data_IF_515585592422
#
_entry.id   IF_515585592422
#
_cell.length_a   1.000
_cell.length_b   1.000
_cell.length_c   1.000
_cell.angle_alpha   90.00
_cell.angle_beta   90.00
_cell.angle_gamma   90.00
#
_symmetry.space_group_name_H-M   'P 1'
#
loop_
_entity.id
_entity.type
_entity.pdbx_description
1 polymer ?
#
# COMPACT_ATOMS: atom_id res chain seq x y z
N UNK A 1 19.38 67.82 -27.62
CA UNK A 1 19.10 67.07 -28.59
C UNK A 1 20.37 65.72 -28.52
N UNK A 2 19.07 64.47 -29.01
CA UNK A 2 18.21 64.50 -29.27
C UNK A 2 18.11 62.69 -28.64
N UNK A 3 16.94 63.40 -27.67
CA UNK A 3 15.72 61.70 -27.95
C UNK A 3 16.27 60.57 -28.91
N UNK A 4 15.89 59.20 -28.12
CA UNK A 4 15.03 58.45 -28.91
C UNK A 4 14.51 57.32 -28.18
N UNK A 5 13.56 57.45 -27.36
CA UNK A 5 12.55 56.26 -27.09
C UNK A 5 12.62 55.00 -26.99
N UNK A 6 11.34 54.48 -26.61
CA UNK A 6 11.13 52.99 -25.69
C UNK A 6 11.36 51.84 -26.84
N UNK A 7 11.77 51.20 -26.55
CA UNK A 7 11.07 49.61 -26.61
C UNK A 7 11.06 48.71 -25.69
N UNK A 8 10.03 48.26 -24.64
CA UNK A 8 8.75 47.40 -24.93
C UNK A 8 9.36 46.24 -24.52
N UNK A 9 9.04 45.67 -23.09
CA UNK A 9 8.83 44.30 -23.42
C UNK A 9 9.73 43.19 -23.31
N UNK A 10 10.32 43.21 -23.29
CA UNK A 10 11.36 41.82 -22.95
C UNK A 10 10.16 41.19 -21.62
N UNK A 11 9.51 40.17 -22.97
CA UNK A 11 8.10 39.49 -22.24
C UNK A 11 9.15 37.83 -21.41
N UNK A 12 9.96 38.52 -20.09
CA UNK A 12 10.18 37.31 -19.60
C UNK A 12 9.26 35.73 -19.63
N UNK A 13 9.51 34.87 -20.57
CA UNK A 13 8.65 33.66 -20.08
C UNK A 13 9.19 32.82 -18.50
N UNK A 14 8.07 33.01 -17.78
CA UNK A 14 8.10 32.34 -16.61
C UNK A 14 7.72 30.86 -17.53
N UNK A 15 8.98 30.07 -17.42
CA UNK A 15 8.78 28.63 -17.75
C UNK A 15 8.89 28.09 -16.16
N UNK A 16 7.49 28.35 -16.05
CA UNK A 16 6.45 27.23 -14.99
C UNK A 16 6.87 26.12 -15.44
N UNK A 17 7.67 24.99 -15.58
CA UNK A 17 8.10 23.86 -15.68
C UNK A 17 7.03 23.51 -14.55
N UNK A 18 5.68 23.49 -15.14
CA UNK A 18 5.10 22.33 -14.04
C UNK A 18 5.82 20.94 -14.46
N UNK A 19 6.35 20.47 -13.46
CA UNK A 19 7.14 19.05 -13.23
C UNK A 19 5.45 18.40 -12.70
N UNK A 20 4.65 17.95 -13.58
CA UNK A 20 3.83 17.04 -13.34
C UNK A 20 4.46 15.54 -12.45
N UNK A 21 4.44 14.99 -11.40
CA UNK A 21 5.27 14.06 -11.27
C UNK A 21 4.61 12.99 -12.06
N UNK A 22 4.74 12.70 -13.53
CA UNK A 22 4.23 11.34 -13.95
C UNK A 22 4.62 10.03 -12.51
N UNK A 23 3.52 9.43 -12.21
CA UNK A 23 3.32 8.51 -12.17
C UNK A 23 4.69 7.36 -12.72
N UNK A 24 5.52 6.66 -12.08
CA UNK A 24 6.43 5.91 -13.13
C UNK A 24 5.43 4.77 -14.01
N UNK A 25 5.84 4.66 -15.28
CA UNK A 25 5.21 3.69 -16.05
C UNK A 25 5.37 2.47 -15.21
N UNK A 26 4.68 1.46 -14.68
CA UNK A 26 4.63 0.30 -14.07
C UNK A 26 4.61 -0.79 -15.17
N UNK A 27 3.55 -0.59 -15.96
CA UNK A 27 3.89 -1.61 -17.18
C UNK A 27 5.33 -1.81 -18.00
N UNK A 28 5.99 -0.54 -18.53
CA UNK A 28 7.11 -0.32 -19.17
C UNK A 28 7.86 -0.99 -17.79
N UNK A 29 8.21 -0.82 -16.66
CA UNK A 29 9.63 -1.25 -15.64
C UNK A 29 9.20 -3.09 -15.83
N UNK A 30 7.98 -3.62 -15.37
CA UNK A 30 7.42 -4.38 -14.39
C UNK A 30 6.81 -5.63 -15.64
N UNK A 31 6.31 -4.66 -16.81
CA UNK A 31 5.15 -5.63 -17.47
C UNK A 31 3.61 -5.60 -16.73
N UNK A 32 2.32 -5.58 -18.09
CA UNK A 32 1.27 -5.34 -17.64
C UNK A 32 1.17 -6.38 -15.97
N UNK A 33 -0.07 -6.08 -15.65
CA UNK A 33 -0.76 -6.36 -14.44
C UNK A 33 -1.24 -7.72 -14.70
N UNK A 34 -1.55 -8.57 -13.84
CA UNK A 34 -1.41 -10.39 -14.28
C UNK A 34 -2.85 -10.44 -12.85
N UNK A 35 -3.79 -9.95 -12.44
CA UNK A 35 -4.89 -10.26 -11.37
C UNK A 35 -4.87 -11.99 -11.45
N UNK A 36 -4.63 -13.09 -12.29
CA UNK A 36 -4.89 -14.04 -12.12
C UNK A 36 -3.49 -14.80 -11.23
N UNK A 37 -2.59 -13.67 -10.90
CA UNK A 37 -0.94 -14.43 -10.73
C UNK A 37 -1.28 -15.56 -9.41
N UNK A 38 -2.11 -15.16 -8.49
CA UNK A 38 -2.54 -15.75 -7.49
C UNK A 38 -3.88 -16.61 -7.14
N UNK A 39 -4.25 -17.01 -8.38
CA UNK A 39 -5.66 -17.87 -8.60
C UNK A 39 -4.77 -18.86 -7.88
N UNK A 40 -3.63 -19.78 -8.18
CA UNK A 40 -3.14 -20.73 -8.18
C UNK A 40 -1.81 -20.37 -7.28
N UNK A 41 -1.77 -20.68 -6.22
CA UNK A 41 -0.19 -20.27 -5.27
C UNK A 41 0.70 -21.37 -5.78
N UNK A 42 1.82 -20.56 -6.05
CA UNK A 42 2.60 -21.70 -6.59
C UNK A 42 3.56 -22.39 -5.32
N UNK A 43 3.80 -23.43 -5.29
CA UNK A 43 4.41 -24.39 -4.75
C UNK A 43 5.65 -23.36 -3.72
N UNK A 44 5.60 -24.13 -2.26
CA UNK A 44 6.82 -23.44 -1.90
C UNK A 44 8.15 -23.65 -1.83
N UNK A 45 9.65 -22.99 -1.97
CA UNK A 45 10.53 -23.64 -2.15
C UNK A 45 11.00 -25.39 -1.16
N UNK A 46 11.75 -25.92 -1.19
CA UNK A 46 12.14 -27.01 -0.55
C UNK A 46 12.06 -26.37 1.01
N UNK A 47 11.35 -27.43 1.61
CA UNK A 47 11.66 -27.04 3.21
C UNK A 47 10.95 -25.85 3.98
N UNK A 48 10.70 -25.30 2.98
CA UNK A 48 9.56 -23.98 3.14
C UNK A 48 8.07 -24.24 3.39
N UNK A 49 8.12 -23.68 4.03
CA UNK A 49 5.88 -23.45 4.39
C UNK A 49 5.51 -22.16 5.05
N UNK A 50 3.93 -21.54 4.33
CA UNK A 50 3.91 -20.41 4.58
C UNK A 50 3.46 -20.57 5.90
N UNK A 51 2.49 -21.67 6.29
CA UNK A 51 1.75 -22.26 7.55
C UNK A 51 2.52 -21.92 8.48
N UNK A 52 4.06 -22.27 8.29
CA UNK A 52 4.97 -22.77 9.52
C UNK A 52 5.74 -21.74 9.53
N UNK A 53 6.39 -20.61 8.43
CA UNK A 53 6.99 -19.42 8.38
C UNK A 53 6.52 -18.46 8.47
N UNK A 54 5.71 -18.48 7.16
CA UNK A 54 4.96 -16.56 7.20
C UNK A 54 3.75 -16.25 8.30
N UNK A 55 2.66 -17.20 8.09
CA UNK A 55 1.31 -16.88 9.19
C UNK A 55 1.98 -17.07 10.56
N UNK A 56 2.97 -17.39 11.27
CA UNK A 56 3.05 -17.00 12.72
C UNK A 56 3.96 -15.96 12.94
N UNK A 57 4.57 -14.91 11.43
CA UNK A 57 4.86 -13.81 11.84
C UNK A 57 4.04 -12.91 11.96
N UNK A 58 2.73 -13.26 10.68
CA UNK A 58 1.51 -12.43 10.27
C UNK A 58 0.52 -12.56 11.53
N UNK A 59 0.52 -13.14 12.32
CA UNK A 59 -0.43 -13.57 13.57
C UNK A 59 0.39 -12.70 14.58
N UNK A 60 1.94 -12.52 15.00
CA UNK A 60 2.67 -11.55 16.07
C UNK A 60 2.85 -10.25 15.81
N UNK A 61 2.55 -10.12 14.37
CA UNK A 61 2.82 -8.61 13.83
C UNK A 61 1.24 -7.85 13.31
N UNK A 62 1.03 -8.35 12.53
CA UNK A 62 0.04 -7.44 11.67
C UNK A 62 -1.83 -8.12 11.64
N UNK A 63 -1.99 -9.34 12.75
CA UNK A 63 -3.32 -9.79 12.78
C UNK A 63 -3.97 -8.83 13.80
N UNK A 64 -3.37 -8.60 14.60
CA UNK A 64 -4.25 -7.46 16.18
C UNK A 64 -4.64 -6.25 15.01
N UNK A 65 -4.50 -5.75 14.11
CA UNK A 65 -4.88 -4.90 13.49
C UNK A 65 -6.16 -4.84 12.19
N UNK A 66 -5.49 -6.26 11.85
CA UNK A 66 -5.63 -7.51 10.28
C UNK A 66 -6.65 -8.31 10.53
N UNK A 67 -7.11 -8.52 11.37
CA UNK A 67 -7.96 -9.55 11.73
C UNK A 67 -9.68 -9.74 11.01
N UNK A 68 -10.44 -8.62 11.05
CA UNK A 68 -11.43 -8.61 10.60
C UNK A 68 -11.76 -7.22 9.25
N UNK A 69 -13.33 -7.39 9.00
CA UNK A 69 -13.44 -6.60 7.36
C UNK A 69 -13.42 -5.42 7.74
N UNK A 70 -13.38 -4.68 9.52
CA UNK A 70 -13.14 -3.68 10.04
C UNK A 70 -12.25 -3.09 9.71
N UNK A 71 -10.72 -4.20 9.74
CA UNK A 71 -9.11 -3.62 9.59
C UNK A 71 -9.15 -2.62 8.67
N UNK A 72 -8.17 -2.12 8.39
CA UNK A 72 -7.97 -0.48 7.55
C UNK A 72 -7.52 -1.51 5.89
N UNK A 73 -8.67 -0.65 5.36
CA UNK A 73 -8.41 -1.02 4.04
C UNK A 73 -9.06 -2.13 3.62
N UNK A 74 -9.86 -2.63 4.45
CA UNK A 74 -10.00 -4.30 4.87
C UNK A 74 -9.16 -5.35 4.22
N UNK A 75 -7.69 -4.75 4.80
CA UNK A 75 -6.76 -5.91 4.24
C UNK A 75 -6.40 -6.80 5.91
N UNK A 76 -6.70 -8.59 4.81
CA UNK A 76 -6.44 -9.16 6.23
C UNK A 76 -5.39 -10.20 6.06
N UNK A 77 -4.70 -10.21 7.38
CA UNK A 77 -3.12 -11.00 7.42
C UNK A 77 -3.84 -12.35 7.82
N UNK A 78 -4.96 -13.05 8.16
CA UNK A 78 -4.86 -14.28 8.64
C UNK A 78 -4.74 -15.36 8.25
N UNK A 79 -4.65 -15.01 6.54
CA UNK A 79 -4.63 -16.47 5.86
C UNK A 79 -3.55 -16.31 4.86
N UNK A 80 -3.33 -17.42 4.04
CA UNK A 80 -2.53 -16.79 2.29
C UNK A 80 -4.00 -16.31 1.69
N UNK A 81 -5.21 -16.70 1.75
CA UNK A 81 -6.35 -16.15 0.79
C UNK A 81 -6.86 -14.72 1.18
N UNK A 82 -6.41 -14.62 2.60
CA UNK A 82 -6.87 -12.89 2.77
C UNK A 82 -5.61 -12.07 2.65
N UNK A 83 -4.23 -12.51 2.36
CA UNK A 83 -3.39 -11.78 2.07
C UNK A 83 -3.85 -11.56 0.40
N UNK A 84 -3.72 -12.57 -0.59
CA UNK A 84 -3.94 -12.12 -2.09
C UNK A 84 -5.25 -11.83 -2.54
N UNK A 85 -6.31 -11.73 -1.52
CA UNK A 85 -7.63 -10.98 -1.50
C UNK A 85 -7.17 -9.27 -1.60
N UNK A 86 -6.56 -8.74 -0.98
CA UNK A 86 -5.54 -7.64 -1.13
C UNK A 86 -6.49 -7.17 -0.33
N UNK A 87 -6.35 -5.62 -0.53
CA UNK A 87 -7.09 -4.46 0.28
C UNK A 87 -8.28 -3.81 -0.66
N UNK A 88 -9.24 -3.02 -0.23
CA UNK A 88 -10.10 -2.17 -0.64
C UNK A 88 -10.11 -0.81 0.18
N UNK A 89 -10.55 0.54 -0.79
CA UNK A 89 -10.75 1.57 0.15
C UNK A 89 -12.02 2.01 0.72
N UNK A 90 -12.88 1.19 -0.11
CA UNK A 90 -14.30 0.79 0.13
C UNK A 90 -14.71 0.44 2.02
N UNK A 91 -15.37 2.04 2.74
CA UNK A 91 -15.44 1.56 3.96
C UNK A 91 -16.52 0.13 4.53
N UNK A 92 -16.26 -0.01 5.30
CA UNK A 92 -17.41 -1.85 5.53
C UNK A 92 -18.59 -0.95 6.28
N UNK A 93 -18.46 -0.04 7.34
CA UNK A 93 -19.32 1.11 8.13
C UNK A 93 -19.53 1.65 7.65
N UNK A 94 -20.41 2.92 6.74
CA UNK A 94 -20.83 3.86 6.17
C UNK A 94 -22.45 4.02 6.27
N UNK A 95 -22.22 5.15 7.28
CA UNK A 95 -23.14 5.33 8.21
C UNK A 95 -24.34 6.63 6.55
N UNK A 96 -23.66 6.61 5.67
CA UNK A 96 -24.17 7.18 4.87
C UNK A 96 -25.36 6.47 3.79
N UNK A 97 -24.79 4.73 3.76
CA UNK A 97 -25.48 4.01 2.57
C UNK A 97 -26.73 4.13 3.25
N UNK A 98 -27.69 4.07 2.14
CA UNK A 98 -28.74 3.79 1.96
C UNK A 98 -29.29 2.83 1.57
N UNK A 99 -28.59 1.73 1.17
CA UNK A 99 -28.78 0.46 0.74
C UNK A 99 -27.69 -0.68 1.16
N UNK A 100 -27.92 -1.38 1.48
CA UNK A 100 -26.78 -2.93 2.25
C UNK A 100 -25.81 -2.75 1.22
N UNK A 101 -24.28 -2.73 1.79
CA UNK A 101 -23.33 -2.97 1.05
C UNK A 101 -23.53 -4.52 0.43
N UNK A 102 -22.73 -4.66 -0.44
CA UNK A 102 -22.11 -5.92 -1.06
C UNK A 102 -21.75 -6.34 -0.37
N UNK A 103 -21.66 -7.71 0.58
CA UNK A 103 -20.47 -8.42 1.25
C UNK A 103 -19.18 -8.84 0.66
N UNK A 104 -18.06 -8.81 1.10
CA UNK A 104 -16.85 -9.38 1.00
C UNK A 104 -16.12 -10.57 1.54
N UNK A 105 -16.74 -11.45 1.94
CA UNK A 105 -16.54 -12.12 2.81
C UNK A 105 -15.64 -13.19 1.95
N UNK A 106 -14.35 -13.73 2.71
CA UNK A 106 -13.60 -14.77 2.07
C UNK A 106 -14.38 -15.73 1.85
N UNK A 107 -13.86 -16.81 0.55
CA UNK A 107 -14.95 -17.94 0.53
C UNK A 107 -16.18 -18.01 0.17
N UNK A 108 -16.62 -17.09 0.29
CA UNK A 108 -18.37 -16.91 -0.63
C UNK A 108 -18.48 -15.68 -1.27
N UNK A 109 -18.03 -14.32 -0.94
CA UNK A 109 -18.51 -13.58 -2.16
C UNK A 109 -17.00 -13.36 -3.40
N UNK A 110 -16.27 -14.71 -2.63
CA UNK A 110 -15.17 -14.35 -3.97
C UNK A 110 -14.26 -15.86 -3.35
N UNK A 111 -13.97 -16.55 -4.76
CA UNK A 111 -12.94 -17.72 -4.83
C UNK A 111 -11.34 -17.23 -4.76
N UNK A 112 -11.04 -16.59 -5.62
CA UNK A 112 -9.70 -16.08 -6.38
C UNK A 112 -9.51 -14.53 -6.01
N UNK A 113 -8.09 -14.30 -6.31
CA UNK A 113 -7.51 -13.16 -5.93
C UNK A 113 -7.93 -12.61 -7.41
N UNK A 114 -8.50 -12.70 -8.75
CA UNK A 114 -8.36 -12.22 -10.24
C UNK A 114 -10.30 -12.06 -9.87
N UNK A 115 -10.44 -12.45 -9.11
CA UNK A 115 -12.08 -12.51 -8.82
C UNK A 115 -12.36 -11.02 -7.62
N UNK A 116 -11.36 -11.25 -6.58
CA UNK A 116 -11.63 -10.10 -5.87
C UNK A 116 -11.28 -8.48 -6.49
N UNK A 117 -9.84 -8.77 -7.94
CA UNK A 117 -9.95 -7.57 -8.73
C UNK A 117 -10.94 -6.88 -9.60
N UNK A 118 -12.18 -7.89 -9.44
CA UNK A 118 -13.01 -7.42 -10.12
C UNK A 118 -14.26 -6.69 -9.30
N UNK A 119 -13.82 -6.76 -8.02
CA UNK A 119 -15.02 -6.17 -6.26
C UNK A 119 -13.90 -4.95 -5.74
N UNK A 120 -12.84 -4.70 -7.02
CA UNK A 120 -12.45 -3.15 -6.82
C UNK A 120 -11.48 -3.41 -5.29
N UNK A 121 -11.02 -4.58 -5.17
CA UNK A 121 -9.82 -5.11 -4.19
C UNK A 121 -8.72 -4.18 -5.26
N UNK A 122 -7.49 -4.24 -4.67
CA UNK A 122 -6.22 -4.00 -5.08
C UNK A 122 -4.90 -4.66 -4.64
N UNK A 123 -4.10 -5.25 -5.37
CA UNK A 123 -3.34 -6.26 -4.44
C UNK A 123 -1.77 -5.33 -3.66
N UNK A 124 -1.81 -6.21 -2.76
CA UNK A 124 -0.88 -6.21 -1.59
C UNK A 124 0.51 -6.69 -1.94
N UNK A 125 0.50 -7.56 -2.68
CA UNK A 125 1.81 -8.19 -3.48
C UNK A 125 1.98 -7.88 -4.79
N UNK A 126 3.04 -8.25 -5.18
CA UNK A 126 3.13 -7.88 -6.31
C UNK A 126 2.24 -9.31 -7.63
N UNK A 127 1.54 -8.58 -8.71
CA UNK A 127 0.77 -9.11 -9.23
C UNK A 127 1.20 -9.08 -10.67
N UNK A 128 2.31 -8.34 -11.43
CA UNK A 128 3.11 -8.58 -12.36
C UNK A 128 4.16 -9.37 -12.81
N UNK A 129 5.05 -8.94 -13.54
CA UNK A 129 6.27 -9.66 -13.60
C UNK A 129 6.74 -10.43 -12.64
N UNK A 130 7.45 -11.29 -12.30
CA UNK A 130 7.85 -11.94 -10.88
C UNK A 130 9.30 -12.12 -11.01
N UNK A 131 9.54 -10.68 -10.16
CA UNK A 131 11.13 -11.08 -9.76
C UNK A 131 11.16 -10.69 -8.53
N UNK A 132 12.81 -11.11 -7.96
CA UNK A 132 12.96 -10.64 -6.81
C UNK A 132 12.94 -8.76 -6.18
N UNK A 133 13.28 -8.07 -7.74
CA UNK A 133 13.01 -6.74 -7.72
C UNK A 133 12.18 -6.34 -7.76
N UNK A 134 11.57 -6.73 -8.93
CA UNK A 134 9.58 -6.62 -8.82
C UNK A 134 8.67 -7.00 -7.56
N UNK A 135 9.18 -7.73 -7.14
CA UNK A 135 8.09 -8.37 -5.99
C UNK A 135 8.55 -7.22 -4.67
N UNK A 136 9.89 -6.55 -4.44
CA UNK A 136 9.88 -5.70 -3.57
C UNK A 136 9.17 -4.40 -4.02
N UNK A 137 9.78 -3.84 -4.92
CA UNK A 137 9.58 -2.68 -5.78
C UNK A 137 7.80 -2.76 -5.75
N UNK A 138 6.88 -3.21 -6.17
CA UNK A 138 5.62 -3.26 -6.27
C UNK A 138 4.76 -4.27 -5.00
N UNK A 139 5.08 -4.86 -4.15
CA UNK A 139 4.33 -5.38 -3.10
C UNK A 139 4.13 -4.30 -1.90
N UNK A 140 2.69 -3.53 -1.97
CA UNK A 140 3.02 -2.52 -0.56
C UNK A 140 2.74 -2.90 0.32
N UNK A 141 2.73 -4.34 0.91
CA UNK A 141 2.81 -4.67 2.10
C UNK A 141 5.23 -4.86 2.22
N UNK A 142 5.34 -5.22 1.21
CA UNK A 142 6.80 -5.34 1.81
C UNK A 142 7.37 -3.20 1.38
N UNK A 143 7.18 -3.26 0.81
CA UNK A 143 7.23 -0.92 0.66
C UNK A 143 6.32 -0.67 2.09
N UNK A 144 5.83 -1.04 2.94
CA UNK A 144 5.14 -0.61 4.19
C UNK A 144 5.58 -1.32 5.49
N UNK A 145 6.73 -2.37 5.18
CA UNK A 145 7.54 -2.85 6.16
C UNK A 145 9.21 -2.24 6.10
N UNK A 146 9.20 -1.95 4.56
CA UNK A 146 10.66 -0.80 4.73
C UNK A 146 10.52 0.57 4.88
N UNK A 147 9.07 0.89 4.50
CA UNK A 147 9.29 2.82 5.37
C UNK A 147 9.16 2.55 6.62
N UNK A 148 9.05 2.04 7.43
CA UNK A 148 8.99 1.07 8.58
C UNK A 148 10.57 1.16 9.05
N UNK A 149 11.30 0.59 8.00
CA UNK A 149 12.84 0.62 8.64
C UNK A 149 13.44 1.88 8.35
N UNK A 150 13.13 2.29 7.69
CA UNK A 150 13.46 4.01 7.02
C UNK A 150 12.73 4.74 7.90
N UNK A 151 11.92 4.82 8.80
CA UNK A 151 11.38 5.66 9.60
C UNK A 151 11.05 5.09 11.07
N UNK A 152 11.78 4.81 11.71
CA UNK A 152 11.34 3.68 13.28
C UNK A 152 10.42 4.36 13.54
N UNK A 153 9.48 4.00 14.11
CA UNK A 153 8.89 4.40 15.60
C UNK A 153 9.54 4.95 16.90
N UNK A 154 9.09 6.10 17.20
CA UNK A 154 10.32 6.69 18.23
C UNK A 154 10.12 6.03 19.76
N UNK A 155 11.10 5.50 20.28
CA UNK A 155 11.52 4.83 21.63
C UNK A 155 11.20 5.53 22.39
N UNK A 156 10.90 6.91 22.72
CA UNK A 156 10.73 7.75 23.53
C UNK A 156 9.08 8.02 24.04
N UNK A 157 8.69 7.73 25.29
CA UNK A 157 7.41 8.12 25.35
C UNK A 157 6.70 9.78 25.14
N UNK A 158 7.67 10.40 25.42
CA UNK A 158 7.14 12.06 25.22
C UNK A 158 7.19 12.33 23.49
N UNK A 159 8.20 12.15 22.91
CA UNK A 159 7.95 11.79 21.12
C UNK A 159 6.52 10.88 21.33
N UNK A 160 6.64 9.68 21.66
CA UNK A 160 5.42 8.82 21.20
C UNK A 160 3.84 9.81 21.69
N UNK A 161 3.69 10.48 22.38
CA UNK A 161 2.98 11.05 22.72
C UNK A 161 2.19 12.52 21.98
N UNK A 162 3.52 12.72 21.37
CA UNK A 162 2.83 14.14 20.68
C UNK A 162 2.28 13.66 19.45
N UNK A 163 2.61 12.16 18.81
CA UNK A 163 2.45 11.22 17.33
C UNK A 163 1.11 11.16 16.91
N UNK A 164 0.23 11.30 15.90
CA UNK A 164 -0.86 11.24 15.47
C UNK A 164 -1.32 9.62 15.84
N UNK A 165 -1.66 8.98 16.40
CA UNK A 165 -2.14 7.73 17.00
C UNK A 165 -4.00 7.38 16.73
N UNK A 166 -4.43 8.73 16.57
CA UNK A 166 -5.63 8.54 16.51
C UNK A 166 -6.59 7.85 14.82
N UNK A 167 -7.16 7.14 14.72
CA UNK A 167 -7.66 6.29 14.39
C UNK A 167 -8.61 7.11 13.29
N UNK A 168 -9.38 8.52 13.39
CA UNK A 168 -9.99 8.86 12.25
C UNK A 168 -9.08 9.41 11.29
N UNK A 169 -7.59 9.19 10.86
CA UNK A 169 -6.71 9.41 10.09
C UNK A 169 -7.62 8.91 8.62
N UNK A 170 -8.26 9.63 7.18
CA UNK A 170 -8.58 8.81 6.16
C UNK A 170 -7.58 8.07 5.83
N UNK A 171 -8.43 7.31 5.63
CA UNK A 171 -8.18 5.52 5.23
C UNK A 171 -6.65 5.83 4.53
N UNK A 172 -5.32 5.32 4.73
CA UNK A 172 -4.46 5.61 4.23
C UNK A 172 -3.86 4.50 3.56
N UNK A 173 -4.61 4.55 2.34
CA UNK A 173 -4.48 3.02 1.56
C UNK A 173 -3.65 3.07 0.50
N UNK A 174 -2.44 3.64 0.13
CA UNK A 174 -2.16 3.55 -1.44
C UNK A 174 -2.04 2.49 -2.06
N UNK A 175 -2.66 2.31 -3.29
CA UNK A 175 -2.13 1.82 -4.33
C UNK A 175 -0.82 1.63 -4.79
N UNK A 176 -0.32 1.05 -5.52
CA UNK A 176 1.13 0.92 -6.44
C UNK A 176 1.56 2.08 -6.67
N UNK A 177 0.54 2.97 -7.78
CA UNK A 177 1.23 4.22 -8.22
C UNK A 177 0.73 5.19 -7.26
N UNK A 178 0.58 4.92 -5.84
CA UNK A 178 0.20 6.79 -5.28
C UNK A 178 1.32 6.31 -3.86
N UNK A 179 1.87 4.84 -3.87
CA UNK A 179 2.82 4.29 -2.38
C UNK A 179 3.94 5.21 -2.38
N UNK A 180 5.02 5.91 -3.47
CA UNK A 180 5.79 6.45 -3.30
C UNK A 180 5.32 8.56 -3.06
N UNK A 181 4.31 8.94 -3.51
CA UNK A 181 3.82 9.74 -3.18
C UNK A 181 3.08 9.96 -1.35
N UNK A 182 2.78 8.39 -1.14
CA UNK A 182 2.53 8.33 0.62
C UNK A 182 3.39 8.45 1.05
N UNK A 183 5.00 7.45 0.71
CA UNK A 183 5.96 6.89 1.91
C UNK A 183 6.40 8.67 1.77
N UNK A 184 6.09 9.78 1.22
CA UNK A 184 6.92 11.33 0.97
C UNK A 184 6.10 11.82 1.78
N UNK A 185 4.87 11.97 1.66
CA UNK A 185 4.02 12.82 2.69
C UNK A 185 3.83 12.13 3.93
N UNK A 186 3.92 10.71 4.63
CA UNK A 186 3.73 10.14 5.95
C UNK A 186 4.83 9.17 5.96
N UNK A 187 5.90 9.77 6.12
CA UNK A 187 7.55 8.87 6.80
C UNK A 187 7.31 7.65 7.40
N UNK A 188 6.33 8.68 8.74
CA UNK A 188 6.09 7.53 9.88
C UNK A 188 5.21 6.77 9.33
N UNK A 189 3.87 6.63 8.66
CA UNK A 189 2.62 6.00 8.32
C UNK A 189 3.51 4.45 7.56
N UNK A 190 4.92 4.07 8.00
CA UNK A 190 5.02 2.42 7.98
C UNK A 190 4.14 1.54 8.67
N UNK A 191 4.29 0.57 8.74
CA UNK A 191 3.94 -0.88 9.13
C UNK A 191 4.39 -1.80 10.00
N UNK A 192 4.12 -2.33 10.85
CA UNK A 192 3.28 -2.09 11.89
C UNK A 192 3.08 -0.48 12.52
N UNK A 193 1.92 0.01 12.41
CA UNK A 193 2.01 1.51 12.71
C UNK A 193 1.59 1.61 14.40
N UNK A 194 2.36 2.30 14.58
CA UNK A 194 2.09 2.72 16.15
C UNK A 194 2.84 1.62 17.34
N UNK A 195 3.32 1.04 16.74
CA UNK A 195 4.52 -0.29 17.19
C UNK A 195 5.94 -0.24 16.53
N UNK A 196 6.56 -1.38 17.06
CA UNK A 196 8.25 -0.92 16.58
C UNK A 196 8.22 -1.89 15.03
N UNK A 197 9.27 -1.88 14.79
CA UNK A 197 9.68 -2.71 13.67
C UNK A 197 10.06 -3.98 13.55
N UNK A 198 9.59 -5.02 12.49
CA UNK A 198 10.21 -5.96 12.80
C UNK A 198 11.67 -6.39 13.03
N UNK A 199 12.04 -6.98 13.73
CA UNK A 199 13.57 -7.79 13.46
C UNK A 199 14.03 -8.36 12.03
N UNK A 200 15.35 -8.25 11.98
CA UNK A 200 16.38 -8.67 11.02
C UNK A 200 16.16 -9.94 10.14
N UNK A 201 15.32 -10.61 11.57
CA UNK A 201 14.95 -11.96 11.20
C UNK A 201 13.76 -12.32 10.91
N UNK A 202 12.72 -11.64 10.90
CA UNK A 202 11.28 -11.38 10.87
C UNK A 202 10.86 -10.99 9.23
N UNK A 203 12.03 -10.03 8.71
CA UNK A 203 11.85 -9.50 7.59
C UNK A 203 12.60 -10.05 6.07
#
# INVERSE_FOLDING_TARGET
MRRTLSLSLLLSPLLVACATLAAPDLDALFGPARPQRYDTPAPPPAGESYARSIQPLLNQRCVVCHACYDAPCQFKTTSWDGLVRGASKTPVYDATRLLAATPTRLYVDAQTPSEWRTQGFFPMLNERTPSPEADRALSLLHRMLELKQQHPWPSDAKQQATLPLAPEQPQMCPRETEMDAYAQAKPLGGMPYGLPGLSSAEH
#
